data_IF_811265363005
#
_entry.id   IF_811265363005
#
_cell.length_a   1.000
_cell.length_b   1.000
_cell.length_c   1.000
_cell.angle_alpha   90.00
_cell.angle_beta   90.00
_cell.angle_gamma   90.00
#
_symmetry.space_group_name_H-M   'P 1'
#
loop_
_entity.id
_entity.type
_entity.pdbx_description
1 polymer ?
#
# COMPACT_ATOMS: atom_id res chain seq x y z
N UNK A 1 -1.15 -76.72 18.88
CA UNK A 1 -1.41 -77.06 17.38
C UNK A 1 -2.82 -76.10 17.40
N UNK A 2 -2.42 -75.40 16.07
CA UNK A 2 -3.27 -74.11 15.89
C UNK A 2 -3.17 -72.66 15.82
N UNK A 3 -1.92 -72.51 14.93
CA UNK A 3 -1.85 -71.51 13.88
C UNK A 3 -2.95 -70.50 13.76
N UNK A 4 -2.05 -69.28 13.73
CA UNK A 4 -2.91 -68.21 12.87
C UNK A 4 -4.08 -67.28 12.93
N UNK A 5 -4.29 -66.12 13.37
CA UNK A 5 -4.70 -65.31 12.27
C UNK A 5 -4.42 -64.03 12.89
N UNK A 6 -3.74 -63.27 11.61
CA UNK A 6 -2.90 -62.05 11.63
C UNK A 6 -4.41 -61.10 10.52
N UNK A 7 -4.68 -60.17 11.14
CA UNK A 7 -5.93 -59.06 10.62
C UNK A 7 -5.38 -57.73 10.32
N UNK A 8 -5.48 -56.78 9.71
CA UNK A 8 -4.47 -55.74 9.91
C UNK A 8 -5.00 -54.40 9.97
N UNK A 9 -4.08 -53.57 10.04
CA UNK A 9 -4.97 -52.43 10.46
C UNK A 9 -5.54 -50.99 9.66
N UNK A 10 -7.28 -51.48 10.57
CA UNK A 10 -7.54 -50.46 9.41
C UNK A 10 -7.45 -49.50 9.50
N UNK A 11 -7.92 -48.29 8.58
CA UNK A 11 -7.06 -46.68 8.33
C UNK A 11 -8.59 -45.93 9.12
N UNK A 12 -7.99 -45.81 10.49
CA UNK A 12 -9.13 -44.17 10.77
C UNK A 12 -9.17 -42.94 9.91
N UNK A 13 -10.17 -43.07 9.04
CA UNK A 13 -10.21 -42.16 8.28
C UNK A 13 -11.26 -40.94 9.18
N UNK A 14 -9.74 -40.36 10.01
CA UNK A 14 -10.55 -39.15 10.76
C UNK A 14 -10.83 -38.00 9.63
N UNK A 15 -11.48 -37.93 10.11
CA UNK A 15 -12.81 -36.40 9.62
C UNK A 15 -12.30 -35.44 9.96
N UNK A 16 -11.92 -34.55 8.72
CA UNK A 16 -11.42 -33.19 8.61
C UNK A 16 -11.65 -32.18 9.31
N UNK A 17 -11.13 -31.35 10.14
CA UNK A 17 -10.76 -30.22 10.91
C UNK A 17 -10.49 -29.66 9.78
N UNK A 18 -11.11 -29.05 9.09
CA UNK A 18 -11.94 -27.87 8.09
C UNK A 18 -10.48 -26.96 8.72
N UNK A 19 -9.74 -26.35 7.55
CA UNK A 19 -8.52 -25.58 7.78
C UNK A 19 -9.27 -23.71 7.60
N UNK A 20 -10.34 -23.73 8.92
CA UNK A 20 -10.23 -22.50 9.10
C UNK A 20 -8.83 -21.66 8.72
N UNK A 21 -9.14 -20.57 8.08
CA UNK A 21 -8.64 -19.74 7.66
C UNK A 21 -8.54 -19.13 8.84
N UNK A 22 -7.05 -19.04 9.42
CA UNK A 22 -7.19 -17.98 10.53
C UNK A 22 -7.00 -16.84 10.45
N UNK A 23 -8.05 -15.80 9.32
CA UNK A 23 -8.22 -14.65 9.30
C UNK A 23 -7.09 -14.11 10.70
N UNK A 24 -5.67 -14.06 10.02
CA UNK A 24 -4.35 -13.08 11.03
C UNK A 24 -5.37 -11.68 10.57
N UNK A 25 -5.99 -11.34 11.61
CA UNK A 25 -6.39 -9.56 11.44
C UNK A 25 -5.02 -8.88 10.77
N UNK A 26 -4.96 -8.63 9.74
CA UNK A 26 -4.42 -8.12 8.57
C UNK A 26 -3.35 -7.09 9.04
N UNK A 27 -2.14 -7.90 9.90
CA UNK A 27 -1.37 -7.09 10.47
C UNK A 27 -1.21 -5.82 9.67
N UNK A 28 -1.51 -4.70 10.54
CA UNK A 28 -1.64 -3.21 9.95
C UNK A 28 -0.41 -3.21 8.80
N UNK A 29 -0.45 -3.03 7.32
CA UNK A 29 0.46 -3.14 6.69
C UNK A 29 1.08 -1.74 7.02
N UNK A 30 2.94 -1.96 7.37
CA UNK A 30 3.52 -1.20 7.60
C UNK A 30 3.50 0.18 6.25
N UNK A 31 3.02 -0.24 5.18
CA UNK A 31 2.90 0.69 3.73
C UNK A 31 1.50 0.18 3.42
N UNK A 32 0.68 1.11 2.94
CA UNK A 32 -0.34 0.87 1.93
C UNK A 32 -0.39 1.12 0.39
N UNK A 33 0.90 1.83 -0.16
CA UNK A 33 1.43 1.62 -1.39
C UNK A 33 1.67 -0.06 -2.10
N UNK A 34 1.60 -0.63 -2.82
CA UNK A 34 1.80 -1.49 -3.61
C UNK A 34 3.91 -1.48 -3.66
N UNK A 35 4.66 -2.10 -2.82
CA UNK A 35 5.96 -1.51 -2.88
C UNK A 35 6.53 -1.85 -4.23
N UNK A 36 5.89 -3.25 -4.62
CA UNK A 36 6.26 -3.75 -6.19
C UNK A 36 6.70 -2.45 -7.55
N UNK A 37 5.27 -1.28 -7.14
CA UNK A 37 4.87 -0.77 -8.18
C UNK A 37 5.93 0.60 -7.71
N UNK A 38 6.16 1.14 -6.72
CA UNK A 38 6.72 2.19 -6.17
C UNK A 38 8.39 2.14 -6.83
N UNK A 39 8.76 0.61 -6.82
CA UNK A 39 9.71 0.12 -7.19
C UNK A 39 9.83 0.45 -8.60
N UNK A 40 9.23 0.12 -9.78
CA UNK A 40 9.00 0.16 -10.75
C UNK A 40 9.14 1.93 -11.21
N UNK A 41 8.07 2.66 -10.11
CA UNK A 41 8.39 4.01 -10.70
C UNK A 41 9.93 4.47 -10.61
N UNK A 42 10.20 4.07 -9.37
CA UNK A 42 12.39 4.68 -8.85
C UNK A 42 12.73 4.40 -10.03
N UNK A 43 12.48 2.97 -10.66
CA UNK A 43 13.82 2.39 -11.86
C UNK A 43 13.13 3.56 -13.24
N UNK A 44 12.04 4.38 -13.30
CA UNK A 44 12.09 5.29 -14.25
C UNK A 44 13.22 6.15 -14.39
N UNK A 45 13.72 6.39 -13.77
CA UNK A 45 14.78 7.65 -13.48
C UNK A 45 16.21 6.61 -14.06
N UNK A 46 16.85 6.95 -15.21
CA UNK A 46 18.05 6.22 -16.13
C UNK A 46 19.02 6.13 -14.83
N UNK A 47 19.60 7.27 -13.88
CA UNK A 47 20.09 7.29 -13.15
C UNK A 47 20.49 6.41 -11.62
N UNK A 48 19.06 5.08 -11.75
CA UNK A 48 18.76 4.47 -10.59
C UNK A 48 19.25 3.21 -11.36
N UNK A 49 20.26 2.17 -10.89
CA UNK A 49 20.76 0.98 -10.92
C UNK A 49 20.13 0.49 -9.99
N UNK A 50 20.23 0.24 -8.76
CA UNK A 50 20.21 -0.41 -7.72
C UNK A 50 19.35 0.67 -6.68
N UNK A 51 18.18 -0.13 -6.21
CA UNK A 51 17.32 0.61 -5.12
C UNK A 51 17.56 -1.04 -3.84
N UNK A 52 17.30 -0.58 -3.00
CA UNK A 52 17.85 -0.99 -1.40
C UNK A 52 16.46 -1.63 -0.96
N UNK A 53 16.21 -2.57 -0.38
CA UNK A 53 14.82 -2.37 0.38
C UNK A 53 14.58 -1.74 1.80
N UNK A 54 15.65 -1.24 2.01
CA UNK A 54 15.18 0.28 3.04
C UNK A 54 14.76 1.03 2.19
N UNK A 55 15.57 1.79 1.41
CA UNK A 55 15.46 3.21 -0.14
C UNK A 55 13.86 2.76 -0.23
N UNK A 56 13.25 1.57 -0.53
CA UNK A 56 12.02 1.26 -0.98
C UNK A 56 10.99 1.65 0.16
N UNK A 57 11.02 1.34 1.15
CA UNK A 57 9.98 0.78 2.38
C UNK A 57 10.14 2.84 2.65
N UNK A 58 11.36 3.12 2.65
CA UNK A 58 11.33 4.84 2.78
C UNK A 58 10.17 5.86 2.04
N UNK A 59 10.69 5.78 0.90
CA UNK A 59 9.80 6.31 0.05
C UNK A 59 8.51 5.92 -0.35
N UNK A 60 8.04 4.60 -0.06
CA UNK A 60 6.63 4.16 -0.05
C UNK A 60 5.71 4.71 1.07
N UNK A 61 6.43 4.91 2.16
CA UNK A 61 6.23 5.65 3.38
C UNK A 61 6.05 7.27 3.60
N UNK A 62 6.92 7.56 2.83
CA UNK A 62 7.06 9.44 2.51
C UNK A 62 6.26 9.59 1.39
N UNK A 63 5.91 8.82 0.37
CA UNK A 63 4.71 8.92 -0.90
C UNK A 63 3.05 9.26 -0.04
N UNK A 64 2.73 8.40 1.01
CA UNK A 64 1.80 8.05 1.77
C UNK A 64 1.87 9.33 2.57
N UNK A 65 2.71 9.81 3.10
CA UNK A 65 2.61 11.08 4.08
C UNK A 65 2.61 12.30 3.60
N UNK A 66 3.13 12.13 1.65
CA UNK A 66 3.05 13.21 1.10
C UNK A 66 1.27 13.60 0.87
N UNK A 67 0.74 12.38 0.56
CA UNK A 67 -0.23 12.45 -0.09
C UNK A 67 -1.72 12.83 0.85
N UNK A 68 -1.20 12.79 2.03
CA UNK A 68 -1.80 12.75 3.36
C UNK A 68 -1.71 14.53 3.56
N UNK A 69 -0.64 15.14 3.88
CA UNK A 69 -0.30 16.16 3.90
C UNK A 69 -0.81 17.20 2.54
N UNK A 70 -0.63 16.99 1.58
CA UNK A 70 -0.42 17.22 0.08
C UNK A 70 -2.37 17.68 0.17
N UNK A 71 -3.51 16.92 0.29
CA UNK A 71 -4.50 17.05 0.53
C UNK A 71 -5.02 17.54 1.65
N UNK A 72 -4.38 17.54 2.54
CA UNK A 72 -4.49 18.79 3.65
C UNK A 72 -4.62 20.16 3.27
N UNK A 73 -3.66 20.39 2.55
CA UNK A 73 -3.08 21.62 2.43
C UNK A 73 -4.10 22.27 0.96
N UNK A 74 -4.85 21.20 -0.08
CA UNK A 74 -5.82 21.18 -0.93
C UNK A 74 -7.12 21.48 0.15
N UNK A 75 -7.48 20.99 0.84
CA UNK A 75 -8.47 20.96 2.21
C UNK A 75 -9.07 22.25 2.18
N UNK A 76 -7.54 22.94 3.44
CA UNK A 76 -7.65 24.08 3.45
C UNK A 76 -7.94 25.52 2.50
N UNK A 77 -7.20 25.31 1.35
CA UNK A 77 -7.77 26.28 0.68
C UNK A 77 -8.91 26.34 0.24
N UNK A 78 -9.60 24.56 0.22
CA UNK A 78 -11.21 24.92 -0.21
C UNK A 78 -11.75 25.04 0.69
N UNK A 79 -11.76 24.82 1.58
CA UNK A 79 -12.72 25.30 3.01
C UNK A 79 -12.17 27.51 3.40
N UNK A 80 -11.11 27.43 2.98
CA UNK A 80 -11.62 29.39 2.73
C UNK A 80 -11.94 29.69 1.57
N UNK A 81 -12.48 29.07 0.54
CA UNK A 81 -12.88 29.29 -0.07
C UNK A 81 -14.99 28.84 -0.18
N UNK A 82 -15.01 28.56 1.15
CA UNK A 82 -16.52 28.21 1.45
C UNK A 82 -16.67 27.12 0.73
N UNK A 83 -16.21 26.08 0.07
CA UNK A 83 -16.51 25.35 -0.48
C UNK A 83 -16.08 23.55 0.26
N UNK A 84 -16.93 22.57 -0.04
CA UNK A 84 -16.82 21.49 0.66
C UNK A 84 -16.42 20.49 -0.28
N UNK A 85 -16.27 20.79 -1.63
CA UNK A 85 -16.00 20.03 -2.88
C UNK A 85 -14.78 20.63 -2.89
N UNK A 86 -13.78 19.39 -3.50
CA UNK A 86 -12.26 19.63 -3.84
C UNK A 86 -12.63 19.59 -5.68
N UNK A 87 -11.79 20.73 -6.26
CA UNK A 87 -12.31 20.58 -7.89
C UNK A 87 -10.60 20.52 -8.37
N UNK A 88 -10.46 20.07 -9.39
CA UNK A 88 -8.79 20.34 -10.52
C UNK A 88 -8.59 22.05 -9.84
N UNK A 89 -9.28 23.02 -9.84
CA UNK A 89 -9.13 24.11 -9.79
C UNK A 89 -8.33 24.32 -8.76
N UNK A 90 -8.65 24.11 -7.40
CA UNK A 90 -8.48 24.28 -6.02
C UNK A 90 -7.16 23.45 -5.95
N UNK A 91 -6.78 22.52 -6.74
CA UNK A 91 -5.20 21.38 -7.06
C UNK A 91 -4.33 22.64 -7.57
N UNK A 92 -4.65 23.01 -8.51
CA UNK A 92 -3.92 24.01 -9.51
C UNK A 92 -3.27 25.14 -8.50
N UNK A 93 -4.74 25.35 -7.71
CA UNK A 93 -3.97 26.62 -6.75
C UNK A 93 -3.36 26.58 -5.60
N UNK A 94 -3.61 25.43 -5.33
CA UNK A 94 -2.55 24.78 -3.85
C UNK A 94 -1.10 24.56 -4.05
N UNK A 95 -1.02 24.24 -5.87
CA UNK A 95 0.69 24.28 -6.28
C UNK A 95 1.11 25.67 -6.18
N UNK A 96 0.32 26.14 -6.69
CA UNK A 96 1.05 27.71 -7.49
C UNK A 96 1.44 28.46 -6.18
N UNK A 97 0.14 28.59 -5.12
CA UNK A 97 0.23 29.31 -3.93
C UNK A 97 1.26 28.44 -3.25
N UNK A 98 2.09 27.45 -3.08
CA UNK A 98 2.62 27.41 -1.95
C UNK A 98 3.80 26.13 -2.43
N UNK A 99 4.90 26.80 -2.21
CA UNK A 99 6.27 26.77 -2.67
C UNK A 99 7.12 25.14 -2.13
N UNK A 100 6.59 24.11 -1.38
CA UNK A 100 6.84 23.00 -1.22
C UNK A 100 6.43 22.32 -2.68
N UNK A 101 5.42 22.73 -3.32
CA UNK A 101 4.69 21.40 -4.34
C UNK A 101 5.29 22.69 -5.84
N UNK A 102 5.93 23.38 -5.74
CA UNK A 102 6.23 23.89 -7.19
C UNK A 102 6.97 22.69 -7.90
N UNK A 103 7.18 21.33 -7.46
CA UNK A 103 7.57 20.46 -8.32
C UNK A 103 6.85 20.19 -8.84
N UNK A 104 5.29 20.25 -8.59
CA UNK A 104 4.25 19.61 -9.06
C UNK A 104 3.89 20.34 -10.48
N UNK A 105 4.26 21.64 -10.16
CA UNK A 105 4.07 22.52 -11.22
C UNK A 105 4.47 22.04 -12.97
N UNK A 106 3.08 22.15 -13.80
CA UNK A 106 3.20 21.46 -14.81
C UNK A 106 3.21 19.98 -15.03
N UNK A 107 2.51 19.35 -14.17
CA UNK A 107 2.26 17.69 -14.07
C UNK A 107 0.91 18.03 -13.68
N UNK A 108 -0.11 18.93 -13.26
CA UNK A 108 -1.40 19.18 -12.65
C UNK A 108 -1.59 20.21 -14.33
N UNK A 109 -2.71 19.98 -15.27
CA UNK A 109 -2.99 20.82 -15.99
C UNK A 109 -4.38 20.19 -16.31
#
# INVERSE_FOLDING_TARGET
MHTFDEVPPTTENISDPVNKSHDIPATEKLIRLPLSRVKTIVKTVPAVSLVTSEALVSVGFLCERFIQEFCRSVIEVTLQEGKKTITKQHVQDTVNSVRKYEFLDGIIE
#
